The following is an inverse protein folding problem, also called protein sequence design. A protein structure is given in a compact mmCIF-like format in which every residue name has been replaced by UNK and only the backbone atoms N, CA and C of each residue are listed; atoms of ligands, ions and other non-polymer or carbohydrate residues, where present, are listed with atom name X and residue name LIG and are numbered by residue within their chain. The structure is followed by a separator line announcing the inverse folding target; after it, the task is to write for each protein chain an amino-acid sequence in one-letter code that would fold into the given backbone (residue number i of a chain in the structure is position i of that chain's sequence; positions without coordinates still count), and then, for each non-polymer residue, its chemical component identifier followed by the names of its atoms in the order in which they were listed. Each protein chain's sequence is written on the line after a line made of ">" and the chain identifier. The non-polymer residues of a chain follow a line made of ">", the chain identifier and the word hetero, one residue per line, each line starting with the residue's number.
data_IF_361464615046
#
_entry.id   IF_361464615046
#
_cell.length_a   1.000
_cell.length_b   1.000
_cell.length_c   1.000
_cell.angle_alpha   90.00
_cell.angle_beta   90.00
_cell.angle_gamma   90.00
#
_symmetry.space_group_name_H-M   'P 1'
#
loop_
_entity.id
_entity.type
_entity.pdbx_description
1 polymer ?
#
# COMPACT_ATOMS: atom_id res chain seq x y z
N UNK A 1 12.58 -20.95 -11.80
CA UNK A 1 12.35 -19.35 -12.46
C UNK A 1 11.59 -18.38 -11.48
N UNK A 2 10.79 -18.99 -10.99
CA UNK A 2 9.81 -17.81 -10.62
C UNK A 2 10.45 -17.53 -8.64
N UNK A 3 10.86 -18.58 -7.62
CA UNK A 3 11.85 -18.54 -6.40
C UNK A 3 12.90 -17.29 -7.10
N UNK A 4 13.48 -17.63 -7.78
CA UNK A 4 14.77 -16.10 -7.75
C UNK A 4 14.30 -15.07 -8.00
N UNK A 5 13.31 -14.92 -8.61
CA UNK A 5 12.47 -13.54 -8.80
C UNK A 5 11.45 -13.22 -7.51
N UNK A 6 10.94 -13.85 -6.53
CA UNK A 6 10.87 -13.66 -5.86
C UNK A 6 12.44 -12.99 -4.34
N UNK A 7 13.36 -14.01 -4.40
CA UNK A 7 14.30 -13.46 -3.85
C UNK A 7 14.90 -12.31 -3.91
N UNK A 8 15.03 -12.07 -5.08
CA UNK A 8 15.50 -10.37 -6.06
C UNK A 8 14.35 -9.43 -5.33
N UNK A 9 13.04 -9.98 -5.30
CA UNK A 9 12.19 -9.03 -5.17
C UNK A 9 11.88 -8.54 -3.82
N UNK A 10 12.58 -9.30 -2.88
CA UNK A 10 12.35 -9.70 -1.02
C UNK A 10 13.87 -8.46 -1.21
N UNK A 11 15.13 -8.76 -1.11
CA UNK A 11 15.74 -7.87 -1.53
C UNK A 11 15.71 -6.43 -1.95
N UNK A 12 15.21 -6.18 -3.20
CA UNK A 12 14.45 -4.92 -3.43
C UNK A 12 13.64 -4.07 -2.46
N UNK A 13 12.75 -5.40 -1.98
CA UNK A 13 11.35 -4.65 -0.82
C UNK A 13 11.89 -4.09 0.15
N UNK A 14 12.99 -4.59 0.41
CA UNK A 14 13.65 -4.59 2.14
C UNK A 14 14.60 -3.13 1.93
N UNK A 15 15.05 -2.99 0.77
CA UNK A 15 15.88 -1.77 0.11
C UNK A 15 15.00 -0.55 -0.20
N UNK A 16 13.68 -0.85 -0.61
CA UNK A 16 12.54 0.23 -0.96
C UNK A 16 11.88 0.86 0.45
N UNK A 17 11.60 -0.42 1.45
CA UNK A 17 10.81 -0.46 2.56
C UNK A 17 11.66 0.79 3.38
N UNK A 18 12.87 0.66 3.72
CA UNK A 18 13.47 1.82 4.62
C UNK A 18 13.59 2.97 3.55
N UNK A 19 14.04 3.50 2.09
CA UNK A 19 13.40 4.01 1.70
C UNK A 19 12.16 5.02 1.92
N UNK A 20 10.90 4.11 2.18
CA UNK A 20 9.81 4.37 2.86
C UNK A 20 9.52 5.26 3.80
N UNK A 21 10.28 4.38 4.82
CA UNK A 21 10.40 4.94 6.39
C UNK A 21 10.98 6.62 6.30
N UNK A 22 12.48 6.70 5.57
CA UNK A 22 12.58 7.92 5.29
C UNK A 22 11.82 9.13 4.57
N UNK A 23 11.09 8.38 3.62
CA UNK A 23 10.31 8.80 2.91
C UNK A 23 8.50 9.70 3.63
N UNK A 24 8.21 9.15 4.35
CA UNK A 24 7.25 8.83 5.78
C UNK A 24 7.39 10.56 6.07
N UNK A 25 8.93 10.34 6.96
CA UNK A 25 9.04 11.31 7.39
C UNK A 25 9.98 12.60 6.84
N UNK A 26 9.97 12.71 6.43
CA UNK A 26 9.98 13.73 5.00
C UNK A 26 9.24 14.29 4.82
N UNK A 27 7.93 14.06 4.38
CA UNK A 27 6.66 14.29 4.00
C UNK A 27 5.95 15.10 5.61
N UNK A 28 6.48 14.90 6.30
CA UNK A 28 5.43 14.81 7.42
C UNK A 28 6.42 16.14 8.34
N UNK A 29 8.17 16.53 7.85
CA UNK A 29 8.62 17.91 7.93
C UNK A 29 8.86 18.62 6.93
N UNK A 30 7.83 18.26 6.00
CA UNK A 30 7.62 19.48 4.95
C UNK A 30 8.82 19.26 3.98
N UNK A 31 10.45 18.18 4.29
CA UNK A 31 11.45 18.31 3.32
C UNK A 31 10.77 17.33 2.18
N UNK A 32 12.09 18.07 0.67
CA UNK A 32 11.89 17.16 -0.21
C UNK A 32 12.31 15.46 0.06
N UNK A 33 10.91 14.73 -0.56
CA UNK A 33 10.96 13.46 -0.36
C UNK A 33 12.46 12.33 -1.30
N UNK A 34 12.39 13.07 -2.22
CA UNK A 34 13.18 12.29 -3.37
C UNK A 34 15.10 12.51 -2.74
N UNK A 35 15.30 13.88 -2.54
CA UNK A 35 16.83 14.48 -2.51
C UNK A 35 16.99 14.64 -0.86
N UNK A 36 17.96 14.51 -0.56
CA UNK A 36 18.80 14.43 0.79
C UNK A 36 19.13 13.39 1.38
N UNK A 37 20.16 13.23 2.14
CA UNK A 37 20.53 11.93 3.33
C UNK A 37 19.89 11.63 4.55
N UNK A 38 19.26 10.09 4.68
CA UNK A 38 18.99 10.52 6.33
C UNK A 38 19.48 10.01 7.51
N UNK A 39 18.63 10.72 8.73
CA UNK A 39 19.32 11.26 9.01
C UNK A 39 18.61 11.32 10.81
N UNK A 40 19.10 11.12 11.60
CA UNK A 40 18.21 10.54 13.29
C UNK A 40 17.01 11.39 13.44
N UNK A 41 15.76 11.22 13.36
CA UNK A 41 14.50 12.13 13.96
C UNK A 41 15.04 12.67 15.26
N UNK A 42 16.03 12.52 15.96
CA UNK A 42 16.08 12.60 17.84
C UNK A 42 17.22 13.91 17.89
N UNK A 43 18.72 13.56 17.19
CA UNK A 43 19.50 14.09 17.39
C UNK A 43 20.21 14.76 16.20
N UNK A 44 19.45 14.35 14.75
CA UNK A 44 19.93 15.74 13.77
C UNK A 44 20.98 14.92 12.62
N UNK A 45 21.46 13.71 13.76
CA UNK A 45 23.05 12.97 13.01
C UNK A 45 23.06 12.70 11.84
N UNK A 46 23.46 12.69 10.83
CA UNK A 46 23.35 12.05 9.45
C UNK A 46 23.74 10.80 9.59
N UNK A 47 22.47 9.60 8.92
CA UNK A 47 23.38 8.40 9.01
C UNK A 47 23.93 7.50 8.07
N UNK A 48 25.58 6.94 8.37
CA UNK A 48 26.21 6.38 7.47
C UNK A 48 25.18 5.19 6.87
N UNK A 49 26.07 4.68 5.85
CA UNK A 49 25.32 3.20 4.82
C UNK A 49 25.18 2.07 6.27
N UNK A 50 25.96 1.78 6.82
CA UNK A 50 25.94 0.82 7.94
C UNK A 50 24.70 0.51 8.49
N UNK A 51 24.10 2.20 9.17
CA UNK A 51 22.72 2.08 9.89
C UNK A 51 21.89 2.17 8.88
N UNK A 52 22.06 2.61 7.84
CA UNK A 52 20.51 1.87 6.54
C UNK A 52 20.67 1.08 5.92
N UNK A 53 20.95 -0.58 6.56
CA UNK A 53 21.34 -1.72 6.42
C UNK A 53 19.84 -2.36 6.88
N UNK A 54 18.47 -2.65 5.87
CA UNK A 54 17.30 -2.57 6.19
C UNK A 54 17.21 -3.94 7.20
N UNK A 55 16.42 -3.68 8.45
CA UNK A 55 16.26 -4.75 9.79
C UNK A 55 17.30 -4.77 10.68
N UNK A 56 18.68 -5.38 10.08
CA UNK A 56 19.92 -5.90 10.35
C UNK A 56 20.02 -4.45 11.05
N UNK A 57 20.38 -3.81 10.17
CA UNK A 57 20.85 -2.40 11.63
C UNK A 57 19.99 -1.91 12.62
N UNK A 58 18.92 -2.16 12.76
CA UNK A 58 17.68 -2.09 13.63
C UNK A 58 17.79 -2.60 15.07
N UNK A 59 18.01 -4.63 14.14
CA UNK A 59 18.41 -5.47 14.89
C UNK A 59 19.60 -5.19 16.29
N UNK A 60 20.63 -5.26 15.50
CA UNK A 60 22.11 -5.28 15.88
C UNK A 60 21.94 -3.98 16.46
N UNK A 61 21.40 -2.88 16.42
CA UNK A 61 21.35 -1.69 17.31
C UNK A 61 19.86 -1.75 18.57
N UNK A 62 19.63 -2.83 18.93
CA UNK A 62 18.29 -3.03 19.63
C UNK A 62 17.59 -1.72 19.81
N UNK A 63 16.96 -1.33 18.40
CA UNK A 63 16.20 -0.40 18.22
C UNK A 63 16.83 0.79 18.25
N UNK A 64 17.60 1.16 18.45
CA UNK A 64 18.18 2.67 19.15
C UNK A 64 19.17 3.19 18.34
N UNK A 65 18.80 4.27 18.52
CA UNK A 65 20.43 5.08 17.49
C UNK A 65 21.94 5.03 17.90
N UNK A 66 22.52 4.52 16.87
CA UNK A 66 23.70 4.43 17.29
C UNK A 66 24.83 5.48 17.85
N UNK A 67 24.16 6.87 17.55
CA UNK A 67 25.09 7.90 17.55
C UNK A 67 24.57 8.57 19.48
N UNK A 68 22.61 8.68 19.46
CA UNK A 68 22.68 9.55 20.55
C UNK A 68 21.90 8.36 21.42
N UNK A 69 21.60 7.51 21.05
CA UNK A 69 21.39 6.10 22.02
C UNK A 69 19.63 6.14 22.07
N UNK A 70 18.88 7.09 21.65
CA UNK A 70 17.63 7.41 22.02
C UNK A 70 16.87 6.06 20.68
N UNK A 71 15.66 5.93 21.40
CA UNK A 71 14.94 4.46 20.78
C UNK A 71 14.66 5.03 19.31
N UNK A 72 14.43 4.40 17.86
CA UNK A 72 14.15 4.64 16.81
C UNK A 72 12.52 4.42 17.19
N UNK A 73 11.82 5.59 16.35
CA UNK A 73 10.45 5.54 16.48
C UNK A 73 9.96 4.68 14.91
N UNK A 74 10.80 4.71 14.25
CA UNK A 74 10.71 3.65 13.06
C UNK A 74 10.60 2.19 13.00
N UNK A 75 9.87 1.50 13.34
CA UNK A 75 9.90 0.01 13.20
C UNK A 75 10.73 -0.87 11.77
N UNK A 76 10.99 -1.53 11.91
CA UNK A 76 11.05 -2.61 10.85
C UNK A 76 9.74 -2.98 10.07
N UNK A 77 8.59 -3.07 10.35
CA UNK A 77 7.69 -3.08 10.10
C UNK A 77 7.70 -3.06 8.65
N UNK A 78 7.65 -1.66 8.38
CA UNK A 78 7.66 -1.08 7.03
C UNK A 78 8.32 -2.14 5.32
N UNK A 79 9.67 -2.21 6.44
CA UNK A 79 10.43 -2.41 5.68
C UNK A 79 10.46 -4.14 5.10
N UNK A 80 9.72 -4.82 6.18
CA UNK A 80 9.43 -6.59 6.26
C UNK A 80 8.55 -6.42 4.88
N UNK A 81 7.22 -5.58 5.20
CA UNK A 81 5.90 -5.87 4.63
C UNK A 81 6.35 -5.33 3.36
N UNK A 82 6.84 -4.60 2.85
CA UNK A 82 7.65 -4.15 1.05
C UNK A 82 8.36 -5.17 0.93
N UNK A 83 9.09 -5.89 1.64
CA UNK A 83 10.11 -6.92 1.66
C UNK A 83 8.95 -8.19 0.78
N UNK A 84 7.86 -8.32 1.34
CA UNK A 84 6.92 -9.58 1.28
C UNK A 84 6.06 -9.22 -0.12
N UNK A 85 5.46 -8.36 0.17
CA UNK A 85 5.22 -7.45 -1.16
C UNK A 85 5.38 -7.54 -2.30
N UNK A 86 6.78 -6.96 -2.12
CA UNK A 86 7.57 -7.09 -3.85
C UNK A 86 7.95 -8.59 -3.77
N UNK A 87 8.23 -9.81 -2.80
CA UNK A 87 8.62 -10.85 -3.56
C UNK A 87 7.56 -12.06 -3.77
N UNK A 88 6.43 -11.59 -2.86
CA UNK A 88 5.07 -12.53 -3.86
C UNK A 88 4.82 -11.90 -4.99
N UNK A 89 4.62 -10.39 -5.09
CA UNK A 89 4.31 -10.03 -6.81
C UNK A 89 5.13 -10.53 -7.57
N UNK A 90 6.39 -10.50 -7.30
CA UNK A 90 7.44 -10.89 -8.54
C UNK A 90 7.10 -12.28 -8.54
N UNK A 91 6.81 -13.14 -7.41
CA UNK A 91 6.64 -14.39 -7.47
C UNK A 91 5.09 -14.63 -8.15
N UNK A 92 4.60 -14.32 -8.16
CA UNK A 92 2.89 -13.97 -8.59
C UNK A 92 2.75 -13.80 -10.20
N UNK A 93 3.46 -12.91 -10.40
CA UNK A 93 3.58 -11.88 -11.64
C UNK A 93 4.64 -12.98 -12.73
N UNK A 94 5.46 -13.59 -12.26
CA UNK A 94 6.59 -14.00 -12.42
C UNK A 94 6.81 -13.65 -14.12
N UNK A 95 7.13 -12.37 -14.99
CA UNK A 95 6.91 -12.10 -15.85
C UNK A 95 8.09 -12.79 -17.24
N UNK A 96 7.71 -13.01 -18.53
CA UNK A 96 8.00 -13.74 -19.58
C UNK A 96 8.16 -13.21 -20.62
N UNK A 97 7.68 -11.93 -20.68
CA UNK A 97 7.83 -10.82 -21.82
C UNK A 97 8.14 -9.11 -21.50
N UNK A 98 8.87 -8.30 -22.45
CA UNK A 98 9.02 -7.28 -21.91
C UNK A 98 8.07 -6.20 -21.10
N UNK A 99 6.62 -6.42 -21.95
CA UNK A 99 5.34 -6.23 -21.27
C UNK A 99 4.64 -6.33 -19.95
N UNK A 100 5.31 -7.47 -19.49
CA UNK A 100 5.06 -8.42 -18.44
C UNK A 100 6.32 -7.69 -17.33
N UNK A 101 7.51 -7.43 -17.56
CA UNK A 101 8.67 -6.38 -16.91
C UNK A 101 8.37 -5.26 -16.35
N UNK A 102 7.73 -4.51 -17.55
CA UNK A 102 7.19 -2.88 -17.95
C UNK A 102 5.64 -3.05 -16.27
N UNK A 103 4.95 -4.34 -16.52
CA UNK A 103 3.46 -4.54 -15.87
C UNK A 103 4.15 -4.37 -13.92
N UNK A 104 4.94 -5.49 -14.32
CA UNK A 104 5.78 -5.37 -12.64
C UNK A 104 6.22 -4.00 -11.87
N UNK A 105 6.95 -3.84 -12.74
CA UNK A 105 7.64 -2.24 -12.71
C UNK A 105 6.51 -1.04 -12.06
N UNK A 106 5.61 -1.00 -12.77
CA UNK A 106 4.22 -0.22 -12.39
C UNK A 106 3.89 -0.62 -11.58
N UNK A 107 3.61 -1.94 -11.09
CA UNK A 107 3.00 -2.34 -9.78
C UNK A 107 4.08 -2.17 -8.79
N UNK A 108 5.02 -2.12 -8.64
CA UNK A 108 6.16 -2.29 -7.62
C UNK A 108 6.05 -1.32 -7.53
N UNK A 109 5.79 0.11 -8.10
CA UNK A 109 5.67 1.39 -7.68
C UNK A 109 4.92 1.79 -7.07
N UNK A 110 3.69 1.49 -7.44
CA UNK A 110 2.31 1.48 -7.28
C UNK A 110 2.22 0.47 -5.67
N UNK A 111 2.54 -0.67 -5.39
CA UNK A 111 2.99 -0.90 -4.54
C UNK A 111 3.87 -0.19 -3.36
N UNK A 112 4.81 0.56 -3.70
CA UNK A 112 5.70 1.74 -2.68
C UNK A 112 4.69 2.55 -2.61
N UNK A 113 3.88 3.28 -3.35
CA UNK A 113 2.81 4.67 -2.94
C UNK A 113 2.28 4.29 -2.19
N UNK A 114 1.48 3.17 -2.48
CA UNK A 114 0.36 2.31 -1.44
C UNK A 114 0.64 2.12 -0.09
N UNK A 115 1.76 1.60 0.17
CA UNK A 115 2.47 1.31 1.59
C UNK A 115 2.95 2.30 2.33
N UNK A 116 3.73 3.42 1.07
CA UNK A 116 3.54 4.91 1.95
C UNK A 116 2.53 5.35 2.70
N UNK A 117 1.45 5.60 2.21
CA UNK A 117 0.49 6.33 2.35
C UNK A 117 -0.63 5.26 3.63
N UNK A 118 -0.11 3.90 3.49
CA UNK A 118 -1.03 3.36 4.64
C UNK A 118 0.16 3.52 5.96
N UNK A 119 1.86 3.60 5.72
CA UNK A 119 2.40 4.23 7.05
C UNK A 119 2.27 5.80 7.37
N UNK A 120 1.59 6.32 6.46
CA UNK A 120 1.53 7.65 6.81
C UNK A 120 0.48 8.32 7.44
N UNK A 121 -1.09 7.42 7.19
CA UNK A 121 -2.41 7.51 7.63
C UNK A 121 -2.17 6.72 8.44
N UNK A 122 -1.02 5.60 9.37
CA UNK A 122 -1.63 5.01 10.27
C UNK A 122 -1.13 5.91 11.52
N UNK A 123 -0.39 6.74 10.75
CA UNK A 123 0.38 7.52 11.82
C UNK A 123 0.10 8.72 12.13
N UNK A 124 -0.80 9.56 11.21
CA UNK A 124 -1.79 11.01 10.95
C UNK A 124 -2.78 11.23 10.66
N UNK A 125 -3.51 10.17 10.32
CA UNK A 125 -4.83 9.96 9.49
C UNK A 125 -5.24 10.86 8.84
N UNK A 126 -3.50 11.30 7.61
CA UNK A 126 -3.91 11.89 6.34
C UNK A 126 -3.51 11.20 5.13
N UNK A 127 -3.56 11.56 3.80
CA UNK A 127 -3.45 10.95 2.97
C UNK A 127 -3.15 11.86 1.97
N UNK A 128 -1.33 11.91 2.36
CA UNK A 128 -1.00 13.24 1.62
C UNK A 128 -1.15 13.34 -0.27
N UNK A 129 -1.25 14.30 -0.33
CA UNK A 129 -2.05 14.36 -2.10
C UNK A 129 -0.56 14.57 -3.09
N UNK A 130 0.90 14.39 -2.39
CA UNK A 130 2.17 14.72 -2.80
C UNK A 130 2.59 13.28 -3.52
N UNK A 131 1.92 11.97 -2.93
CA UNK A 131 1.91 10.79 -3.08
C UNK A 131 0.90 10.56 -4.15
N UNK A 132 -0.66 10.74 -3.23
CA UNK A 132 -1.95 10.47 -3.98
C UNK A 132 -1.97 10.62 -5.59
N UNK A 133 -1.58 11.89 -5.85
CA UNK A 133 -1.44 12.51 -7.32
C UNK A 133 -0.57 11.54 -8.10
N UNK A 134 0.49 11.16 -7.97
CA UNK A 134 1.43 10.15 -8.39
C UNK A 134 0.98 8.83 -8.40
N UNK A 135 0.07 8.44 -7.35
CA UNK A 135 -0.59 6.99 -7.24
C UNK A 135 -1.84 6.90 -8.65
N UNK A 136 -2.41 7.79 -8.72
CA UNK A 136 -3.60 7.51 -9.37
C UNK A 136 -2.73 7.72 -10.72
N UNK A 137 -1.78 8.60 -11.20
CA UNK A 137 -1.08 8.63 -12.58
C UNK A 137 -0.53 7.35 -13.05
N UNK A 138 0.04 6.84 -12.34
CA UNK A 138 1.08 5.23 -12.18
C UNK A 138 -0.25 4.29 -12.43
N UNK A 139 -1.34 4.12 -12.06
CA UNK A 139 -2.07 3.22 -11.62
C UNK A 139 -3.31 3.64 -13.25
N UNK A 140 -3.45 4.55 -13.88
CA UNK A 140 -3.79 4.89 -14.95
C UNK A 140 -3.22 4.25 -15.97
N UNK A 141 -1.52 4.15 -16.09
CA UNK A 141 -0.65 3.85 -16.84
C UNK A 141 -0.63 2.57 -16.96
N UNK A 142 -0.65 2.07 -15.46
CA UNK A 142 -1.07 0.63 -15.43
C UNK A 142 -2.23 -0.10 -15.63
N UNK A 143 -3.19 0.39 -15.66
CA UNK A 143 -4.16 -0.28 -16.51
C UNK A 143 -4.10 -0.27 -18.28
N UNK A 144 -3.51 0.84 -19.05
CA UNK A 144 -3.32 1.07 -19.83
C UNK A 144 -2.64 0.42 -20.50
N UNK A 145 -1.22 -0.66 -19.47
CA UNK A 145 -0.10 -1.14 -19.75
C UNK A 145 -1.16 -2.47 -19.76
N UNK A 146 -1.68 -3.04 -18.54
CA UNK A 146 -2.27 -4.00 -18.74
C UNK A 146 -3.34 -4.48 -19.76
N UNK A 147 -3.56 -3.34 -20.47
CA UNK A 147 -4.84 -3.61 -21.28
C UNK A 147 -3.70 -4.27 -22.85
N UNK A 148 -2.80 -3.62 -22.86
CA UNK A 148 -2.46 -4.10 -24.05
C UNK A 148 -1.35 -5.40 -23.90
N UNK A 149 -0.60 -5.76 -22.27
CA UNK A 149 -0.04 -6.93 -22.25
C UNK A 149 -1.23 -8.01 -22.32
N UNK A 150 -2.35 -8.04 -21.86
CA UNK A 150 -3.23 -8.68 -22.18
C UNK A 150 -4.23 -8.78 -23.65
N UNK A 151 -3.80 -8.17 -24.07
CA UNK A 151 -4.28 -7.91 -25.96
C UNK A 151 -5.64 -7.34 -25.71
N UNK A 152 -6.51 -7.14 -24.71
CA UNK A 152 -7.98 -7.23 -24.45
C UNK A 152 -8.28 -5.75 -23.73
N UNK A 153 -8.68 -5.03 -24.68
CA UNK A 153 -9.54 -3.59 -24.20
C UNK A 153 -10.30 -3.53 -23.11
N UNK A 154 -11.12 -4.41 -22.75
CA UNK A 154 -11.95 -4.62 -21.79
C UNK A 154 -11.74 -4.63 -20.03
N UNK A 155 -10.00 -4.73 -20.26
CA UNK A 155 -9.41 -4.39 -19.01
C UNK A 155 -9.58 -3.15 -18.60
N UNK A 156 -8.82 -1.92 -19.96
CA UNK A 156 -9.11 -0.71 -19.19
C UNK A 156 -10.53 -0.13 -19.16
N UNK A 157 -11.51 -0.55 -19.72
CA UNK A 157 -13.49 -0.37 -19.68
C UNK A 157 -12.99 -0.73 -18.08
N UNK A 158 -12.72 -1.82 -17.76
CA UNK A 158 -13.25 -2.12 -15.97
C UNK A 158 -12.28 -1.89 -14.89
N UNK A 159 -11.14 -1.43 -15.56
CA UNK A 159 -10.56 -0.62 -14.87
C UNK A 159 -11.38 0.79 -14.28
N UNK A 160 -11.51 1.60 -15.29
CA UNK A 160 -12.44 2.63 -15.31
C UNK A 160 -13.60 2.73 -14.60
N UNK A 161 -14.25 1.88 -15.39
CA UNK A 161 -15.74 1.75 -14.36
C UNK A 161 -15.79 1.08 -12.95
N UNK A 162 -14.51 0.53 -12.28
CA UNK A 162 -14.39 0.20 -11.07
C UNK A 162 -13.66 1.51 -10.49
N UNK A 163 -13.14 2.16 -11.23
CA UNK A 163 -12.81 3.35 -10.61
C UNK A 163 -13.71 4.33 -10.30
N UNK A 164 -14.65 4.86 -11.33
CA UNK A 164 -16.07 5.48 -11.65
C UNK A 164 -17.26 4.78 -9.78
N UNK A 165 -17.05 3.69 -9.89
CA UNK A 165 -18.07 3.06 -8.75
C UNK A 165 -17.49 3.15 -7.46
N UNK A 166 -16.32 3.05 -7.35
CA UNK A 166 -15.52 2.94 -5.85
C UNK A 166 -15.23 4.17 -5.46
N UNK A 167 -15.08 5.46 -6.58
CA UNK A 167 -14.76 6.84 -5.98
C UNK A 167 -15.98 7.36 -6.08
N UNK A 168 -16.84 7.17 -6.89
CA UNK A 168 -18.29 7.80 -7.09
C UNK A 168 -19.13 6.93 -5.43
N UNK A 169 -18.91 5.89 -4.89
CA UNK A 169 -19.22 5.49 -3.80
C UNK A 169 -19.32 6.00 -3.01
N UNK A 170 -17.79 6.31 -2.68
CA UNK A 170 -17.27 6.84 -1.48
C UNK A 170 -17.45 7.92 -1.36
N UNK A 171 -17.40 8.85 -2.67
CA UNK A 171 -17.93 10.38 -2.86
C UNK A 171 -19.15 10.84 -2.52
N UNK A 172 -20.63 9.61 -3.03
CA UNK A 172 -21.80 9.88 -2.59
C UNK A 172 -21.42 9.60 -0.77
N UNK A 173 -20.84 8.42 -0.75
CA UNK A 173 -20.99 8.38 1.08
C UNK A 173 -20.38 9.67 2.37
N UNK A 174 -19.71 10.14 1.41
CA UNK A 174 -19.04 11.49 1.75
C UNK A 174 -19.88 12.51 2.29
N UNK A 175 -20.58 13.03 1.05
CA UNK A 175 -21.54 13.90 0.71
C UNK A 175 -23.12 13.47 1.22
N UNK A 176 -23.30 12.38 1.81
CA UNK A 176 -24.50 11.61 2.36
C UNK A 176 -24.49 12.26 3.60
N UNK A 177 -23.08 12.00 4.38
CA UNK A 177 -22.60 11.90 6.07
C UNK A 177 -21.78 13.49 6.36
N UNK A 178 -22.01 14.40 5.10
CA UNK A 178 -21.61 16.03 4.99
C UNK A 178 -19.98 15.93 5.62
N UNK A 179 -19.61 14.97 5.27
CA UNK A 179 -18.09 14.59 5.55
C UNK A 179 -17.68 14.32 6.98
N UNK A 180 -18.46 13.59 7.89
CA UNK A 180 -18.32 13.16 8.70
C UNK A 180 -17.97 11.69 8.76
N UNK A 181 -18.15 11.17 8.01
CA UNK A 181 -17.83 9.16 7.87
C UNK A 181 -16.64 9.49 6.82
N UNK A 182 -16.65 9.85 6.17
CA UNK A 182 -14.92 9.77 5.25
C UNK A 182 -14.06 10.57 4.53
N UNK A 183 -12.87 10.69 4.94
CA UNK A 183 -11.75 11.53 4.49
C UNK A 183 -11.99 11.53 2.84
N UNK A 184 -11.46 13.03 2.40
CA UNK A 184 -11.02 13.08 0.76
C UNK A 184 -10.31 12.65 0.35
N UNK A 185 -9.35 12.11 0.91
CA UNK A 185 -8.38 10.88 1.19
C UNK A 185 -8.68 9.42 0.26
N UNK A 186 -9.37 8.94 1.27
CA UNK A 186 -10.15 7.55 0.88
C UNK A 186 -10.77 7.73 -0.43
N UNK A 187 -11.73 8.63 -0.94
CA UNK A 187 -12.30 8.71 -2.13
C UNK A 187 -11.01 8.80 -3.15
N UNK A 188 -9.98 9.50 -3.33
CA UNK A 188 -9.00 8.89 -3.81
C UNK A 188 -8.44 8.43 -4.16
N UNK A 189 -8.22 7.14 -2.67
CA UNK A 189 -7.67 5.96 -2.71
C UNK A 189 -8.42 4.99 -3.18
N UNK A 190 -9.71 4.91 -3.09
CA UNK A 190 -10.65 4.04 -3.52
C UNK A 190 -10.63 4.44 -5.14
N UNK A 191 -10.82 5.62 -5.62
CA UNK A 191 -10.53 5.27 -7.27
C UNK A 191 -9.17 4.85 -7.95
N UNK A 192 -8.10 5.25 -7.12
CA UNK A 192 -6.89 4.61 -7.34
C UNK A 192 -6.79 2.68 -7.16
N UNK A 193 -7.50 2.47 -6.63
CA UNK A 193 -7.96 0.91 -6.46
C UNK A 193 -8.36 0.35 -7.63
N UNK A 194 -9.69 0.80 -7.92
CA UNK A 194 -10.63 0.53 -9.18
C UNK A 194 -9.31 0.61 -10.43
N UNK A 195 -8.72 1.60 -10.29
CA UNK A 195 -8.04 1.82 -11.68
C UNK A 195 -6.86 0.30 -11.41
N UNK A 196 -6.51 -0.02 -9.87
CA UNK A 196 -5.38 -1.17 -10.38
C UNK A 196 -6.08 -2.39 -10.26
N UNK A 197 -7.28 -2.37 -10.42
CA UNK A 197 -8.11 -4.21 -9.91
C UNK A 197 -9.10 -4.28 -10.83
N UNK A 198 -9.82 -3.29 -11.25
CA UNK A 198 -10.99 -3.24 -11.84
C UNK A 198 -12.14 -4.24 -11.15
N UNK A 199 -13.31 -3.89 -11.65
CA UNK A 199 -14.39 -4.36 -11.00
C UNK A 199 -14.62 -5.56 -9.86
N UNK A 200 -14.32 -6.85 -9.99
CA UNK A 200 -14.34 -7.81 -9.46
C UNK A 200 -13.43 -7.71 -8.19
N UNK A 201 -12.03 -7.70 -8.50
CA UNK A 201 -10.98 -7.40 -7.70
C UNK A 201 -11.21 -6.40 -6.78
N UNK A 202 -11.69 -5.06 -7.18
CA UNK A 202 -12.38 -3.85 -5.94
C UNK A 202 -12.78 -4.15 -5.64
N UNK A 203 -13.97 -4.69 -5.59
CA UNK A 203 -15.17 -5.40 -4.54
C UNK A 203 -14.67 -6.35 -3.66
N UNK A 204 -13.15 -7.57 -3.51
CA UNK A 204 -12.95 -8.02 -2.79
C UNK A 204 -12.37 -7.43 -1.81
N UNK A 205 -11.54 -5.92 -2.83
CA UNK A 205 -10.39 -5.30 -1.67
C UNK A 205 -11.38 -4.76 -0.98
N UNK A 206 -12.30 -4.38 -1.17
CA UNK A 206 -13.32 -3.27 -0.05
C UNK A 206 -13.77 -4.33 0.92
N UNK A 207 -14.62 -5.22 0.53
CA UNK A 207 -14.90 -6.70 1.49
C UNK A 207 -13.87 -6.86 2.62
N UNK A 208 -12.57 -7.33 1.50
CA UNK A 208 -11.80 -7.12 2.80
C UNK A 208 -11.17 -6.24 4.22
N UNK A 209 -10.97 -5.08 3.44
CA UNK A 209 -10.46 -3.66 4.13
C UNK A 209 -12.02 -3.61 4.84
N UNK A 210 -13.37 -3.39 4.85
CA UNK A 210 -14.06 -3.25 5.24
C UNK A 210 -14.38 -4.43 6.74
N UNK A 211 -13.96 -5.59 6.31
CA UNK A 211 -14.38 -6.41 7.39
C UNK A 211 -13.22 -6.45 8.30
N UNK A 212 -12.26 -6.59 8.53
CA UNK A 212 -10.58 -6.38 8.57
C UNK A 212 -10.64 -5.00 9.57
N UNK A 213 -11.13 -3.88 8.99
CA UNK A 213 -11.23 -2.80 9.77
C UNK A 213 -11.83 -2.41 10.81
N UNK A 214 -13.47 -3.44 10.29
CA UNK A 214 -14.28 -3.91 11.96
C UNK A 214 -14.11 -4.47 12.85
N UNK A 215 -13.37 -5.95 12.56
CA UNK A 215 -13.06 -6.80 13.44
C UNK A 215 -11.94 -6.20 14.22
N UNK A 216 -10.89 -5.26 13.42
CA UNK A 216 -9.85 -4.53 14.54
C UNK A 216 -10.59 -3.46 15.14
N UNK A 217 -11.33 -2.83 15.32
CA UNK A 217 -12.16 -1.79 15.54
C UNK A 217 -12.65 -2.02 16.56
N UNK A 218 -13.62 -2.96 16.37
CA UNK A 218 -14.60 -4.36 17.81
C UNK A 218 -13.36 -4.53 18.95
N UNK A 219 -12.33 -5.73 18.61
CA UNK A 219 -11.27 -5.75 19.30
C UNK A 219 -10.34 -4.14 20.06
N UNK A 220 -10.20 -3.84 19.83
CA UNK A 220 -9.38 -2.36 20.37
C UNK A 220 -10.33 -2.01 21.04
N UNK A 221 -11.85 -1.61 20.80
CA UNK A 221 -13.32 -1.38 22.01
C UNK A 221 -13.37 -2.24 22.98
N UNK A 222 -12.64 -3.44 22.90
CA UNK A 222 -12.97 -4.55 23.85
C UNK A 222 -12.19 -4.20 24.99
N UNK A 223 -10.83 -4.18 24.23
CA UNK A 223 -9.72 -4.50 25.13
C UNK A 223 -9.40 -3.21 25.61
N UNK A 224 -10.05 -2.30 25.49
CA UNK A 224 -10.29 -0.35 26.01
C UNK A 224 -9.20 0.57 25.69
N UNK A 225 -8.58 0.04 24.71
CA UNK A 225 -7.52 0.81 23.64
C UNK A 225 -8.04 1.94 23.15
N UNK A 226 -9.72 2.06 22.77
CA UNK A 226 -10.41 2.76 22.04
C UNK A 226 -11.54 3.29 23.09
N UNK A 227 -12.27 4.49 22.28
CA UNK A 227 -13.11 4.55 23.01
C UNK A 227 -14.34 4.78 21.66
N UNK A 228 -15.85 4.42 21.53
CA UNK A 228 -16.38 4.56 20.52
C UNK A 228 -16.81 5.57 19.65
N UNK A 229 -16.22 6.63 19.97
CA UNK A 229 -16.43 7.83 19.33
C UNK A 229 -14.37 8.01 18.99
N UNK A 230 -13.30 7.40 19.15
CA UNK A 230 -12.31 7.63 18.34
C UNK A 230 -11.79 7.12 16.97
N UNK A 231 -11.10 7.52 16.44
CA UNK A 231 -10.86 7.32 14.78
C UNK A 231 -9.98 6.44 14.68
N UNK A 232 -9.90 5.62 13.50
CA UNK A 232 -9.34 4.81 13.57
C UNK A 232 -8.87 5.19 11.96
N UNK A 233 -7.16 5.25 11.52
CA UNK A 233 -7.35 4.77 9.64
C UNK A 233 -7.49 4.34 9.15
N UNK A 234 -8.53 4.40 7.74
CA UNK A 234 -9.08 3.15 7.28
C UNK A 234 -8.19 3.22 6.10
N UNK A 235 -7.21 3.82 5.72
CA UNK A 235 -6.02 4.04 4.75
C UNK A 235 -5.43 2.55 4.69
N UNK A 236 -4.61 2.22 5.79
CA UNK A 236 -4.04 0.91 5.54
C UNK A 236 -4.82 -0.47 5.00
N UNK A 237 -6.39 0.05 6.00
CA UNK A 237 -7.16 -1.33 5.44
C UNK A 237 -7.53 -1.48 3.83
N UNK A 238 -7.58 -0.43 3.29
CA UNK A 238 -8.26 0.25 1.85
C UNK A 238 -6.54 -1.01 1.18
N UNK A 239 -5.41 -0.31 1.90
CA UNK A 239 -4.16 -0.56 1.00
C UNK A 239 -3.62 -1.97 1.25
N UNK A 240 -3.91 -2.60 2.56
CA UNK A 240 -4.22 -4.29 2.49
C UNK A 240 -4.99 -4.62 1.82
N UNK A 241 -6.56 -4.41 1.73
CA UNK A 241 -7.48 -4.94 1.10
C UNK A 241 -7.27 -4.58 -0.76
N UNK A 242 -6.52 -3.92 -1.59
CA UNK A 242 -5.93 -3.56 -2.67
C UNK A 242 -4.77 -4.45 -2.96
N UNK A 243 -3.94 -4.63 -2.08
CA UNK A 243 -2.36 -5.46 -2.01
C UNK A 243 -3.35 -7.12 -2.40
N UNK A 244 -4.01 -7.63 -1.33
CA UNK A 244 -4.34 -9.19 -1.18
C UNK A 244 -5.18 -9.25 -2.71
N UNK A 245 -6.06 -8.01 -2.84
CA UNK A 245 -7.15 -8.61 -4.22
C UNK A 245 -6.14 -8.75 -5.26
N UNK A 246 -5.00 -7.63 -5.58
CA UNK A 246 -4.31 -8.26 -6.40
C UNK A 246 -3.68 -9.40 -6.73
N UNK A 247 -2.80 -9.53 -5.81
CA UNK A 247 -2.24 -10.88 -5.46
C UNK A 247 -2.85 -12.31 -5.54
N UNK A 248 -4.53 -12.01 -5.02
CA UNK A 248 -5.04 -13.09 -4.75
C UNK A 248 -6.76 -13.53 -5.11
N UNK A 249 -7.02 -12.46 -5.57
CA UNK A 249 -8.14 -11.50 -5.35
C UNK A 249 -9.02 -12.79 -6.92
N UNK A 250 -8.10 -13.22 -7.74
CA UNK A 250 -9.05 -14.44 -8.82
C UNK A 250 -8.84 -15.31 -8.29
N UNK A 251 -8.35 -15.86 -7.26
CA UNK A 251 -8.50 -17.34 -6.70
C UNK A 251 -9.41 -17.34 -5.84
N UNK A 252 -9.68 -15.79 -4.80
CA UNK A 252 -10.22 -15.96 -3.60
C UNK A 252 -12.16 -15.74 -4.14
N UNK A 253 -12.11 -14.73 -5.39
CA UNK A 253 -13.09 -15.12 -6.48
C UNK A 253 -14.05 -16.49 -7.13
N UNK A 254 -12.76 -17.09 -7.41
CA UNK A 254 -13.07 -18.70 -8.14
C UNK A 254 -13.32 -19.42 -6.91
N UNK A 255 -12.72 -19.54 -5.69
CA UNK A 255 -13.34 -20.00 -4.53
C UNK A 255 -14.76 -19.74 -3.76
N UNK A 256 -14.63 -18.20 -4.11
CA UNK A 256 -16.46 -18.01 -3.45
C UNK A 256 -17.36 -18.42 -4.77
N UNK A 257 -16.68 -18.68 -5.71
CA UNK A 257 -18.24 -18.96 -6.67
C UNK A 257 -17.87 -20.51 -6.87
N UNK A 258 -17.25 -21.49 -6.59
CA UNK A 258 -17.55 -22.77 -6.36
C UNK A 258 -17.98 -23.20 -4.94
N UNK A 259 -17.90 -22.56 -4.21
CA UNK A 259 -18.30 -22.61 -3.00
C UNK A 259 -20.19 -22.75 -3.22
N UNK A 260 -20.72 -21.38 -3.99
CA UNK A 260 -22.05 -21.51 -4.08
C UNK A 260 -22.82 -22.14 -5.02
N UNK A 261 -21.70 -22.88 -5.83
CA UNK A 261 -22.65 -23.65 -7.24
C UNK A 261 -22.61 -22.62 -8.09
N UNK A 262 -22.21 -21.53 -8.21
CA UNK A 262 -22.20 -20.69 -8.92
C UNK A 262 -20.60 -20.61 -10.73
N UNK A 263 -20.28 -22.04 -10.26
CA UNK A 263 -19.32 -22.26 -11.54
C UNK A 263 -19.28 -23.49 -12.35
#
# INVERSE_FOLDING_TARGET
>A
MSISYAAVGVLFGLVFGSAINAMVWRLKVGRSWVHGRSVCSECGHQLAAKDLVPVFSWLFLGGKCRYCRKPIKDHPIVELVTALVFGLSAYVMAPMSVGGWVALGLWLLIAMMLITLAAYDARWMILPDKVMVPLVVTAAVFAVTMSFVTHNPRVLAGAIEAAALAGGGFYLLATATRGKGMGGGDIKLAFAMGLILGVKATGVAMLLAFNVAAIVGVVMIVVRRLKRKDHIPFGPYLVGGTIVAFLFGRGIVEWYLRLNGLY
#
